data_IF_126242505665
#
_entry.id   IF_126242505665
#
_cell.length_a   1.000
_cell.length_b   1.000
_cell.length_c   1.000
_cell.angle_alpha   90.00
_cell.angle_beta   90.00
_cell.angle_gamma   90.00
#
_symmetry.space_group_name_H-M   'P 1'
#
loop_
_entity.id
_entity.type
_entity.pdbx_description
1 polymer ?
#
# COMPACT_ATOMS: atom_id res chain seq x y z
N UNK A 1 -1.11 -23.42 -15.81
CA UNK A 1 -0.34 -22.72 -14.86
C UNK A 1 1.09 -22.81 -15.53
N UNK A 2 1.71 -21.53 -15.91
CA UNK A 2 2.89 -21.29 -16.47
C UNK A 2 3.90 -21.71 -15.11
N UNK A 3 4.07 -22.37 -14.64
CA UNK A 3 5.61 -22.52 -13.84
C UNK A 3 7.20 -22.01 -14.00
N UNK A 4 6.76 -20.58 -14.65
CA UNK A 4 7.76 -19.92 -14.90
C UNK A 4 7.90 -18.75 -14.02
N UNK A 5 9.07 -18.55 -13.45
CA UNK A 5 9.12 -17.51 -12.58
C UNK A 5 9.56 -16.12 -13.95
N UNK A 6 9.92 -16.03 -15.16
CA UNK A 6 9.81 -15.43 -15.97
C UNK A 6 8.30 -14.65 -15.91
N UNK A 7 7.50 -15.31 -16.28
CA UNK A 7 6.29 -14.90 -16.46
C UNK A 7 5.37 -14.49 -14.91
N UNK A 8 5.90 -14.84 -13.51
CA UNK A 8 5.41 -13.68 -12.63
C UNK A 8 5.92 -12.71 -12.85
N UNK A 9 7.22 -12.29 -13.03
CA UNK A 9 7.81 -11.32 -12.81
C UNK A 9 7.87 -10.41 -13.53
N UNK A 10 7.33 -10.58 -14.41
CA UNK A 10 6.77 -9.95 -15.92
C UNK A 10 5.17 -9.23 -15.26
N UNK A 11 4.37 -10.08 -14.65
CA UNK A 11 2.94 -10.44 -13.79
C UNK A 11 3.16 -8.93 -13.19
N UNK A 12 3.54 -9.49 -12.22
CA UNK A 12 5.03 -8.43 -10.86
C UNK A 12 4.95 -6.71 -11.22
N UNK A 13 5.75 -6.47 -12.29
CA UNK A 13 6.04 -5.69 -12.95
C UNK A 13 4.81 -4.97 -13.52
N UNK A 14 4.24 -5.69 -14.18
CA UNK A 14 3.21 -5.25 -14.87
C UNK A 14 1.88 -4.10 -13.42
N UNK A 15 1.57 -5.32 -12.48
CA UNK A 15 1.06 -4.74 -11.17
C UNK A 15 1.51 -3.96 -10.60
N UNK A 16 2.26 -3.90 -10.27
CA UNK A 16 3.52 -2.81 -9.20
C UNK A 16 3.35 -1.39 -10.04
N UNK A 17 3.14 -1.49 -11.30
CA UNK A 17 3.48 -0.22 -12.22
C UNK A 17 1.54 0.22 -12.64
N UNK A 18 0.66 -0.27 -12.37
CA UNK A 18 -0.57 -0.42 -11.89
C UNK A 18 -1.49 0.05 -10.99
N UNK A 19 -0.42 0.20 -9.91
CA UNK A 19 -0.52 0.64 -8.70
C UNK A 19 0.01 2.11 -8.56
N UNK A 20 1.17 2.04 -9.33
CA UNK A 20 1.26 3.77 -8.92
C UNK A 20 0.95 4.86 -9.72
N UNK A 21 0.59 6.11 -8.74
CA UNK A 21 -0.19 7.24 -9.53
C UNK A 21 0.09 7.36 -10.91
N UNK A 22 -0.87 7.35 -12.18
CA UNK A 22 -0.42 7.91 -13.45
C UNK A 22 -0.14 9.29 -13.56
N UNK A 23 0.17 10.21 -12.75
CA UNK A 23 0.25 11.42 -12.98
C UNK A 23 1.70 11.31 -13.06
N UNK A 24 1.94 10.37 -11.75
CA UNK A 24 3.48 9.83 -12.27
C UNK A 24 4.15 9.56 -12.73
N UNK A 25 3.37 8.54 -13.66
CA UNK A 25 3.96 7.68 -14.58
C UNK A 25 3.70 8.82 -15.76
N UNK A 26 3.22 9.74 -15.72
CA UNK A 26 3.17 10.75 -17.17
C UNK A 26 4.26 11.78 -16.85
N UNK A 27 4.52 11.90 -15.15
CA UNK A 27 6.31 12.59 -14.69
C UNK A 27 7.35 11.82 -15.10
N UNK A 28 7.58 10.58 -15.17
CA UNK A 28 8.08 9.62 -15.56
C UNK A 28 8.74 9.70 -16.89
N UNK A 29 7.65 9.58 -17.74
CA UNK A 29 7.86 9.85 -18.91
C UNK A 29 8.24 10.61 -19.62
N UNK A 30 8.13 12.26 -19.07
CA UNK A 30 8.83 13.21 -19.13
C UNK A 30 9.82 13.55 -19.03
N UNK A 31 10.54 12.43 -18.43
CA UNK A 31 12.01 12.42 -17.99
C UNK A 31 12.26 12.97 -16.86
N UNK A 32 11.34 13.58 -16.13
CA UNK A 32 11.18 14.20 -14.22
C UNK A 32 11.16 13.44 -13.60
N UNK A 33 12.06 12.58 -13.06
CA UNK A 33 12.33 11.50 -12.33
C UNK A 33 12.43 11.97 -10.85
N UNK A 34 13.34 13.14 -10.41
CA UNK A 34 13.26 13.75 -9.55
C UNK A 34 12.00 14.22 -8.84
N UNK A 35 10.61 14.61 -9.55
CA UNK A 35 9.74 14.86 -9.00
C UNK A 35 9.23 13.45 -8.47
N UNK A 36 9.15 12.50 -9.50
CA UNK A 36 8.70 11.00 -8.78
C UNK A 36 9.15 10.81 -7.47
N UNK A 37 10.34 10.73 -7.76
CA UNK A 37 10.93 9.97 -6.68
C UNK A 37 11.11 11.43 -4.82
N UNK A 38 10.36 12.31 -5.31
CA UNK A 38 10.13 13.23 -4.21
C UNK A 38 8.80 12.92 -3.43
N UNK A 39 8.06 12.29 -3.94
CA UNK A 39 6.67 12.56 -4.20
C UNK A 39 6.85 11.33 -3.34
N UNK A 40 5.60 11.58 -1.58
CA UNK A 40 5.27 11.11 -0.44
C UNK A 40 4.62 9.97 -0.55
N UNK A 41 3.62 10.02 -1.52
CA UNK A 41 2.86 8.85 -1.58
C UNK A 41 3.69 7.70 -2.43
N UNK A 42 4.10 7.84 -3.25
CA UNK A 42 5.09 6.40 -3.80
C UNK A 42 6.61 6.49 -2.94
N UNK A 43 7.02 7.23 -2.05
CA UNK A 43 7.89 6.65 -1.33
C UNK A 43 6.76 5.85 -0.31
N UNK A 44 6.01 6.10 0.16
CA UNK A 44 5.08 5.54 1.27
C UNK A 44 4.74 4.05 0.67
N UNK A 45 4.17 4.07 -0.45
CA UNK A 45 4.30 2.81 -1.44
C UNK A 45 4.92 1.78 -1.61
N UNK A 46 6.56 2.34 -1.99
CA UNK A 46 7.36 1.74 -2.16
C UNK A 46 7.94 0.99 -0.40
N UNK A 47 8.00 1.90 0.35
CA UNK A 47 8.16 1.31 1.90
C UNK A 47 7.07 0.30 1.95
N UNK A 48 5.98 0.31 2.46
CA UNK A 48 5.22 -0.57 2.50
C UNK A 48 4.66 -1.79 1.94
N UNK A 49 4.97 -1.84 0.21
CA UNK A 49 5.55 -2.60 -0.30
C UNK A 49 6.39 -3.93 0.34
N UNK A 50 7.51 -3.18 0.04
CA UNK A 50 9.02 -3.38 0.28
C UNK A 50 9.16 -4.23 2.00
N UNK A 51 8.06 -3.11 3.16
CA UNK A 51 8.23 -4.15 4.42
C UNK A 51 7.60 -5.03 4.57
N UNK A 52 6.29 -5.35 3.69
CA UNK A 52 5.22 -6.13 3.83
C UNK A 52 5.83 -7.72 3.00
N UNK A 53 6.71 -7.26 2.02
CA UNK A 53 7.17 -8.32 1.21
C UNK A 53 8.43 -9.18 2.32
N UNK A 54 9.03 -7.75 2.69
CA UNK A 54 10.29 -8.27 3.55
C UNK A 54 9.56 -9.50 4.81
N UNK A 55 8.72 -9.34 5.69
CA UNK A 55 7.68 -9.83 6.72
C UNK A 55 7.35 -11.21 6.15
N UNK A 56 6.66 -11.28 4.86
CA UNK A 56 6.22 -12.42 4.49
C UNK A 56 7.68 -13.35 4.02
N UNK A 57 8.28 -12.61 3.51
CA UNK A 57 9.46 -13.66 3.10
C UNK A 57 10.23 -14.17 4.17
N UNK A 58 10.72 -13.36 5.54
CA UNK A 58 10.93 -14.18 6.36
C UNK A 58 10.18 -14.93 7.19
N UNK A 59 8.97 -14.69 7.14
CA UNK A 59 7.66 -15.87 7.58
C UNK A 59 8.00 -17.27 6.95
N UNK A 60 7.60 -17.46 5.65
CA UNK A 60 7.82 -18.52 4.81
C UNK A 60 9.26 -19.20 5.21
N UNK A 61 10.88 -18.28 4.82
CA UNK A 61 12.18 -18.44 5.18
C UNK A 61 11.80 -19.91 6.38
N UNK A 62 10.95 -19.26 7.69
CA UNK A 62 11.00 -19.87 8.93
C UNK A 62 10.76 -21.31 8.42
N UNK A 63 9.55 -21.45 7.62
CA UNK A 63 8.78 -22.54 7.05
C UNK A 63 8.83 -23.48 6.55
N UNK A 64 9.85 -25.14 6.90
CA UNK A 64 10.86 -25.57 6.60
C UNK A 64 10.09 -26.02 5.16
N UNK A 65 9.15 -25.66 4.45
CA UNK A 65 8.75 -26.23 3.13
C UNK A 65 9.33 -25.61 2.27
N UNK A 66 9.43 -24.39 1.98
CA UNK A 66 9.99 -23.25 1.19
C UNK A 66 11.52 -23.34 1.03
N UNK A 67 11.86 -23.42 -0.43
CA UNK A 67 13.01 -22.87 -0.87
C UNK A 67 13.39 -21.48 -0.82
N UNK A 68 14.41 -20.72 -0.81
CA UNK A 68 14.47 -19.47 -0.67
C UNK A 68 13.85 -18.65 -1.64
N UNK A 69 14.49 -19.12 -2.87
CA UNK A 69 13.85 -18.63 -4.30
C UNK A 69 12.56 -18.66 -4.45
N UNK A 70 11.80 -19.72 -3.84
CA UNK A 70 9.92 -19.87 -3.55
C UNK A 70 9.85 -18.69 -2.88
N UNK A 71 10.23 -18.71 -1.65
CA UNK A 71 10.02 -17.45 -0.29
C UNK A 71 10.28 -16.09 -1.08
N UNK A 72 10.79 -15.97 -1.62
CA UNK A 72 11.22 -14.21 -2.59
C UNK A 72 9.89 -14.11 -3.13
N UNK A 73 9.71 -14.99 -4.27
CA UNK A 73 8.80 -14.60 -5.61
C UNK A 73 7.54 -14.90 -5.25
N UNK A 74 7.08 -15.86 -4.34
CA UNK A 74 5.81 -16.09 -3.96
C UNK A 74 4.89 -14.75 -3.37
N UNK A 75 6.14 -14.46 -2.08
CA UNK A 75 5.80 -13.83 -1.41
C UNK A 75 5.22 -11.87 -2.15
N UNK A 76 6.62 -11.80 -3.16
CA UNK A 76 6.57 -10.52 -4.11
C UNK A 76 5.31 -10.63 -4.65
N UNK A 77 4.75 -11.83 -5.41
CA UNK A 77 3.76 -12.05 -6.33
C UNK A 77 2.71 -11.88 -5.44
N UNK A 78 2.68 -12.28 -4.16
CA UNK A 78 1.00 -12.18 -3.47
C UNK A 78 1.12 -11.12 -3.10
N UNK A 79 2.01 -9.46 -2.21
CA UNK A 79 2.17 -8.78 -2.09
C UNK A 79 1.96 -7.94 -2.79
N UNK A 80 2.38 -7.78 -4.05
CA UNK A 80 2.14 -6.97 -5.43
C UNK A 80 0.48 -7.05 -5.87
N UNK A 81 0.03 -8.29 -5.96
CA UNK A 81 -1.05 -8.58 -6.48
C UNK A 81 -2.12 -8.12 -5.37
N UNK A 82 -2.48 -8.57 -4.42
CA UNK A 82 -3.09 -8.12 -3.20
C UNK A 82 -2.87 -6.73 -2.58
N UNK A 83 -2.25 -6.15 -2.86
CA UNK A 83 -1.84 -4.70 -2.26
C UNK A 83 -2.27 -3.63 -2.93
N UNK A 84 -1.92 -4.20 -4.95
CA UNK A 84 -2.39 -4.01 -5.68
C UNK A 84 -3.77 -4.15 -5.77
N UNK A 85 -4.83 -4.94 -5.38
CA UNK A 85 -6.18 -4.82 -5.62
C UNK A 85 -6.42 -5.49 -7.12
N UNK A 86 -5.11 -6.49 -7.52
CA UNK A 86 -5.42 -7.00 -8.43
C UNK A 86 -5.96 -8.64 -8.52
N UNK A 87 -5.34 -9.36 -7.28
CA UNK A 87 -6.23 -10.31 -6.78
C UNK A 87 -5.96 -11.64 -7.60
N UNK A 88 -4.73 -11.77 -8.37
CA UNK A 88 -3.95 -13.31 -8.67
C UNK A 88 -3.12 -13.82 -7.55
N UNK A 89 -3.24 -15.14 -8.19
CA UNK A 89 -3.09 -16.13 -6.97
C UNK A 89 -1.52 -16.89 -7.76
N UNK A 90 -0.71 -17.14 -7.33
CA UNK A 90 0.04 -18.11 -8.19
C UNK A 90 0.27 -19.43 -7.31
N UNK A 91 0.53 -19.13 -5.67
CA UNK A 91 0.78 -20.63 -5.05
C UNK A 91 -0.78 -20.71 -3.81
N UNK A 92 -0.88 -21.64 -2.97
CA UNK A 92 -2.05 -21.34 -2.16
C UNK A 92 -1.59 -20.94 -0.44
N UNK A 93 -1.75 -19.52 -0.74
CA UNK A 93 -1.38 -18.83 0.43
C UNK A 93 -2.18 -19.08 2.11
N UNK A 94 -3.30 -20.16 1.23
CA UNK A 94 -4.06 -20.24 2.75
C UNK A 94 -3.22 -21.39 3.53
N UNK A 95 -2.25 -22.38 3.29
CA UNK A 95 -1.23 -22.80 3.92
C UNK A 95 0.05 -22.28 4.95
N UNK A 96 -0.39 -21.36 4.97
CA UNK A 96 1.05 -20.04 5.16
C UNK A 96 0.47 -19.81 6.34
N UNK A 97 1.84 -19.28 7.50
CA UNK A 97 1.35 -18.77 8.58
C UNK A 97 0.52 -17.89 8.54
N UNK A 98 -0.36 -18.09 9.64
CA UNK A 98 -1.13 -17.25 9.77
C UNK A 98 -0.98 -15.49 10.01
N UNK A 99 0.14 -15.81 10.70
CA UNK A 99 0.67 -14.02 9.95
C UNK A 99 0.60 -13.34 9.15
N UNK A 100 0.91 -14.11 8.19
CA UNK A 100 0.88 -13.66 6.84
C UNK A 100 0.00 -13.26 6.10
N UNK A 101 -1.57 -13.63 6.31
CA UNK A 101 -2.75 -13.63 6.27
C UNK A 101 -3.37 -12.00 6.93
N UNK A 102 -2.37 -11.88 8.27
CA UNK A 102 -2.90 -10.40 8.68
C UNK A 102 -2.11 -9.83 8.09
N UNK A 103 -1.05 -9.82 7.43
CA UNK A 103 -0.49 -8.26 6.44
C UNK A 103 -0.91 -8.72 5.47
N UNK A 104 -1.37 -9.67 4.57
CA UNK A 104 -2.48 -9.59 3.07
C UNK A 104 -3.79 -8.73 3.21
N UNK A 105 -4.47 -9.33 4.54
CA UNK A 105 -5.29 -8.32 4.15
C UNK A 105 -5.16 -6.69 4.63
N UNK A 106 -4.81 -6.36 5.46
CA UNK A 106 -3.98 -5.05 5.87
C UNK A 106 -3.84 -4.77 4.16
N UNK A 107 -3.22 -5.32 3.39
CA UNK A 107 -2.50 -4.22 1.58
C UNK A 107 -3.84 -4.62 1.04
N UNK A 108 -5.06 -5.64 1.37
CA UNK A 108 -6.20 -5.56 0.79
C UNK A 108 -6.89 -4.12 0.87
N UNK A 109 -7.40 -4.15 2.19
CA UNK A 109 -7.53 -2.35 2.92
C UNK A 109 -6.75 -1.39 1.96
N UNK A 110 -5.78 -1.19 2.43
CA UNK A 110 -5.09 -0.30 2.00
C UNK A 110 -4.97 0.14 0.93
N UNK A 111 -5.05 -0.83 -0.15
CA UNK A 111 -4.54 -0.87 -1.72
C UNK A 111 -3.23 0.14 -2.11
N UNK A 112 -3.08 0.72 -3.17
CA UNK A 112 -2.08 1.23 -3.65
C UNK A 112 -2.21 2.95 -3.61
N UNK A 113 -1.45 3.38 -4.72
CA UNK A 113 -1.55 5.39 -5.04
C UNK A 113 -3.19 5.56 -4.84
N UNK A 114 -3.21 6.79 -4.75
CA UNK A 114 -4.07 7.47 -5.17
C UNK A 114 -3.95 7.56 -7.18
N UNK A 115 -4.99 7.70 -7.36
CA UNK A 115 -5.03 7.71 -9.17
C UNK A 115 -4.41 6.62 -9.99
N UNK A 116 -3.90 5.50 -9.17
CA UNK A 116 -3.49 4.52 -9.96
C UNK A 116 -4.99 3.49 -10.33
N UNK A 117 -4.93 2.27 -10.89
CA UNK A 117 -5.81 1.00 -11.14
C UNK A 117 -6.66 0.49 -10.09
N UNK A 118 -5.38 0.82 -8.78
CA UNK A 118 -6.22 -0.13 -7.67
C UNK A 118 -7.52 0.08 -7.10
N UNK A 119 -7.17 -0.94 -6.09
CA UNK A 119 -9.09 -0.48 -5.53
C UNK A 119 -8.75 -0.12 -4.11
N UNK A 120 -9.51 -0.39 -2.87
CA UNK A 120 -8.97 0.01 -1.36
C UNK A 120 -9.62 1.21 -1.02
N UNK A 121 -9.07 1.76 0.03
CA UNK A 121 -9.16 3.13 0.81
C UNK A 121 -7.90 3.76 0.11
N UNK A 122 -7.11 3.53 -0.50
CA UNK A 122 -6.37 4.38 -1.30
C UNK A 122 -4.90 4.60 -0.07
N UNK A 123 -3.85 4.91 -0.11
CA UNK A 123 -2.48 4.94 0.73
C UNK A 123 -2.37 6.41 1.20
N UNK A 124 -2.89 7.38 0.10
CA UNK A 124 -2.90 8.80 0.41
C UNK A 124 -3.80 8.65 1.37
N UNK A 125 -5.18 8.45 1.54
CA UNK A 125 -6.29 9.07 2.38
C UNK A 125 -5.66 8.51 4.04
N UNK A 126 -4.75 6.82 4.11
CA UNK A 126 -4.52 6.51 4.93
C UNK A 126 -3.61 7.23 5.79
N UNK A 127 -2.58 7.65 4.42
CA UNK A 127 -1.43 8.75 5.61
C UNK A 127 -2.00 9.83 6.25
N UNK A 128 -3.31 10.45 5.58
CA UNK A 128 -3.56 12.06 5.91
C UNK A 128 -4.26 11.51 6.98
N UNK A 129 -4.77 10.69 6.87
CA UNK A 129 -5.95 10.06 8.51
C UNK A 129 -4.69 9.69 9.82
N UNK A 130 -3.57 9.07 9.25
CA UNK A 130 -2.88 9.18 10.36
C UNK A 130 -1.98 10.52 11.25
N UNK A 131 -1.86 11.23 9.75
CA UNK A 131 -1.16 12.82 10.22
C UNK A 131 -2.41 13.61 10.72
N UNK A 132 -4.00 13.24 10.65
CA UNK A 132 -4.29 13.32 10.89
C UNK A 132 -4.66 13.17 12.69
N UNK A 133 -4.67 12.00 12.96
CA UNK A 133 -4.75 11.29 14.57
C UNK A 133 -3.72 11.91 15.31
N UNK A 134 -2.25 12.04 14.90
CA UNK A 134 -1.09 12.74 15.21
C UNK A 134 -0.76 13.99 15.68
N UNK A 135 -1.85 14.79 14.48
CA UNK A 135 -1.82 16.64 15.08
C UNK A 135 -3.34 16.23 15.78
N UNK A 136 -4.13 15.77 16.27
CA UNK A 136 -5.17 15.72 17.03
C UNK A 136 -4.25 15.26 18.45
N UNK A 137 -3.75 14.15 18.67
CA UNK A 137 -2.95 14.06 19.56
C UNK A 137 -1.54 15.02 20.22
N UNK A 138 -1.29 15.79 19.18
CA UNK A 138 -0.40 17.09 19.91
C UNK A 138 -0.82 17.67 20.45
N UNK A 139 -2.08 18.18 19.76
CA UNK A 139 -2.75 18.97 20.38
C UNK A 139 -3.93 19.04 21.18
N UNK A 140 -4.13 17.55 21.73
CA UNK A 140 -4.27 17.19 23.43
C UNK A 140 -3.10 17.66 24.29
N UNK A 141 -1.78 16.99 23.98
CA UNK A 141 -0.76 17.60 24.56
C UNK A 141 -0.35 18.97 24.66
N UNK A 142 -0.28 19.75 23.25
CA UNK A 142 -0.05 21.15 23.48
C UNK A 142 -0.96 21.79 22.61
N UNK A 143 -2.31 22.39 23.27
CA UNK A 143 -3.27 22.99 22.98
C UNK A 143 -3.15 24.73 21.87
N UNK A 144 -2.04 24.84 21.98
CA UNK A 144 -1.63 26.52 21.37
C UNK A 144 -0.80 26.00 20.56
N UNK A 145 -0.31 24.53 19.92
CA UNK A 145 0.07 24.57 18.75
C UNK A 145 -0.70 24.68 17.53
N UNK A 146 -0.56 25.43 16.71
CA UNK A 146 -1.45 25.31 15.59
C UNK A 146 -0.30 24.28 14.28
N UNK A 147 -1.36 23.05 14.04
CA UNK A 147 -0.21 22.32 13.38
C UNK A 147 -1.07 22.12 11.50
N UNK A 148 -0.54 22.43 10.34
CA UNK A 148 -1.02 22.30 9.15
C UNK A 148 -0.68 21.27 8.82
N UNK A 149 -1.43 20.35 8.22
CA UNK A 149 -1.26 19.20 7.63
C UNK A 149 -1.17 19.04 5.72
N UNK A 150 -0.12 18.87 5.84
CA UNK A 150 0.93 19.09 4.10
C UNK A 150 0.85 17.29 3.50
N UNK A 151 1.02 17.43 2.30
CA UNK A 151 0.39 16.11 1.90
C UNK A 151 1.75 17.23 0.50
N UNK A 152 2.84 16.40 0.36
CA UNK A 152 3.76 16.84 -1.76
C UNK A 152 3.88 18.40 -0.98
N UNK A 153 4.14 18.81 -0.01
CA UNK A 153 4.28 20.19 0.01
C UNK A 153 3.46 21.04 0.22
N UNK A 154 2.41 20.68 -0.27
CA UNK A 154 1.13 21.40 -0.29
C UNK A 154 0.09 21.17 1.18
N UNK A 155 -0.24 22.43 1.57
CA UNK A 155 -1.35 22.37 2.97
C UNK A 155 -2.81 21.82 2.25
N UNK A 156 -3.20 20.71 3.02
CA UNK A 156 -4.09 20.02 3.11
C UNK A 156 -5.62 21.38 3.80
N UNK A 157 -6.80 21.34 3.30
CA UNK A 157 -7.36 22.03 3.49
C UNK A 157 -8.51 20.70 4.86
N UNK A 158 -8.80 22.23 5.58
CA UNK A 158 -9.65 20.69 6.90
C UNK A 158 -10.99 20.71 6.37
N UNK A 159 -11.57 21.31 5.72
CA UNK A 159 -12.81 20.68 4.67
C UNK A 159 -12.43 19.47 4.02
N UNK A 160 -11.73 19.25 3.64
CA UNK A 160 -11.00 17.80 2.95
C UNK A 160 -10.50 16.59 3.23
N UNK A 161 -9.68 17.39 4.80
CA UNK A 161 -9.42 16.15 5.85
C UNK A 161 -10.87 15.69 6.46
N UNK A 162 -11.80 16.76 6.87
CA UNK A 162 -13.28 16.25 7.50
C UNK A 162 -13.97 15.08 6.56
N UNK A 163 -13.49 15.19 5.23
CA UNK A 163 -14.33 14.63 4.12
C UNK A 163 -13.39 12.89 3.78
N UNK A 164 -12.16 13.39 4.17
CA UNK A 164 -11.16 11.54 4.28
C UNK A 164 -11.91 11.31 5.07
N UNK A 165 -11.76 11.54 6.47
CA UNK A 165 -12.10 11.09 7.32
C UNK A 165 -13.42 10.45 7.85
N UNK A 166 -14.71 10.83 7.25
CA UNK A 166 -15.96 10.76 7.33
C UNK A 166 -15.97 9.32 6.32
N UNK A 167 -15.21 9.68 4.93
CA UNK A 167 -15.23 8.47 4.21
C UNK A 167 -14.89 7.11 4.70
N UNK A 168 -13.74 7.20 5.50
CA UNK A 168 -13.00 5.88 6.27
C UNK A 168 -14.02 5.43 7.09
N UNK A 169 -14.55 6.28 7.91
CA UNK A 169 -16.17 5.71 8.97
C UNK A 169 -16.63 5.00 8.04
N UNK A 170 -17.66 5.80 6.90
CA UNK A 170 -18.54 5.48 6.27
C UNK A 170 -17.71 3.42 5.53
N UNK A 171 -16.77 3.58 5.46
CA UNK A 171 -16.38 2.35 4.59
C UNK A 171 -15.60 1.02 5.85
N UNK A 172 -15.90 1.65 6.64
CA UNK A 172 -15.52 0.67 8.33
C UNK A 172 -16.80 -0.28 8.16
N UNK A 173 -17.58 1.14 8.44
CA UNK A 173 -19.57 0.68 8.49
C UNK A 173 -19.86 -0.66 7.47
N UNK A 174 -19.77 0.06 6.60
CA UNK A 174 -20.26 -0.88 5.11
C UNK A 174 -19.42 -2.42 5.34
N UNK A 175 -17.98 -1.98 5.76
CA UNK A 175 -17.50 -3.53 5.99
C UNK A 175 -17.91 -4.40 7.25
N UNK A 176 -18.15 -4.02 8.36
CA UNK A 176 -18.64 -4.33 9.54
C UNK A 176 -19.95 -4.73 9.10
N UNK A 177 -20.96 -4.21 8.13
CA UNK A 177 -22.34 -4.90 8.00
C UNK A 177 -22.32 -6.20 7.33
N UNK A 178 -21.27 -6.58 5.98
CA UNK A 178 -20.74 -6.97 5.12
C UNK A 178 -20.52 -8.55 5.94
#
# INVERSE_FOLDING_TARGET
HFESYTVELIIILFMFIGGINFTLLWFIREGQFKKATQDEEFKNYLVYIFTTFLFITIALLVTRDYTTTDSFIDSLFHVVSIGTSTGYTSTDYMQWPVFTHLLLFVLMIVGACAGSTSGGLKLMRINLAFKVAMRELVRIAQPRKVQKIRLNNQVVGDQQLGLIVGMLFVWIGLFAIS
#
